data_IF_533815145239
#
_entry.id   IF_533815145239
#
_cell.length_a   1.000
_cell.length_b   1.000
_cell.length_c   1.000
_cell.angle_alpha   90.00
_cell.angle_beta   90.00
_cell.angle_gamma   90.00
#
_symmetry.space_group_name_H-M   'P 1'
#
loop_
_entity.id
_entity.type
_entity.pdbx_description
1 polymer ?
#
# COMPACT_ATOMS: atom_id res chain seq x y z
N UNK A 1 7.28 -2.41 9.73
CA UNK A 1 6.67 -3.83 10.15
C UNK A 1 6.98 -3.89 11.59
N UNK A 2 8.02 -3.13 12.06
CA UNK A 2 8.85 -3.07 13.66
C UNK A 2 7.71 -2.41 14.19
N UNK A 3 7.20 -1.13 13.80
CA UNK A 3 6.24 -0.36 15.16
C UNK A 3 4.87 -0.88 14.15
N UNK A 4 4.55 -1.62 13.63
CA UNK A 4 3.36 -2.60 13.46
C UNK A 4 3.48 -3.61 14.28
N UNK A 5 4.31 -4.36 14.43
CA UNK A 5 4.01 -5.74 15.62
C UNK A 5 4.36 -5.31 17.08
N UNK A 6 5.01 -3.91 17.18
CA UNK A 6 5.16 -3.79 18.41
C UNK A 6 3.44 -2.98 19.34
N UNK A 7 2.95 -2.30 17.76
CA UNK A 7 1.53 -1.97 18.69
C UNK A 7 0.19 -2.34 18.03
N UNK A 8 0.24 -3.77 17.59
CA UNK A 8 -0.89 -4.27 17.69
C UNK A 8 -1.33 -4.99 19.05
N UNK A 9 -2.52 -5.11 19.25
CA UNK A 9 -3.26 -6.11 20.18
C UNK A 9 -3.01 -7.55 19.89
N UNK A 10 -3.27 -7.54 21.47
CA UNK A 10 -3.39 -9.58 21.07
C UNK A 10 -4.06 -9.98 20.27
N UNK A 11 -4.09 -10.99 19.23
CA UNK A 11 -4.86 -11.91 18.11
C UNK A 11 -5.06 -10.83 17.04
N UNK A 12 -4.20 -9.59 16.98
CA UNK A 12 -4.16 -8.88 15.73
C UNK A 12 -3.85 -9.70 14.64
N UNK A 13 -4.15 -8.56 13.37
CA UNK A 13 -4.43 -9.15 11.62
C UNK A 13 -3.25 -8.28 11.09
N UNK A 14 -2.39 -8.74 10.52
CA UNK A 14 -1.31 -7.99 9.59
C UNK A 14 -1.60 -8.38 8.24
N UNK A 15 -2.52 -7.86 7.45
CA UNK A 15 -2.20 -8.14 6.14
C UNK A 15 -1.05 -7.37 4.80
N UNK A 16 -0.29 -8.39 4.34
CA UNK A 16 1.07 -8.08 3.73
C UNK A 16 0.55 -7.79 2.16
N UNK A 17 0.44 -6.80 1.36
CA UNK A 17 0.09 -6.48 0.26
C UNK A 17 0.84 -5.71 -0.29
N UNK A 18 2.43 -6.16 -0.04
CA UNK A 18 3.29 -5.40 -0.97
C UNK A 18 4.44 -5.19 0.12
N UNK A 19 5.63 -4.92 -0.65
CA UNK A 19 7.38 -5.01 -0.17
C UNK A 19 7.91 -4.19 -0.76
N UNK A 20 7.74 -2.99 -1.42
CA UNK A 20 8.47 -2.24 -2.11
C UNK A 20 9.45 -1.42 -1.34
N UNK A 21 9.53 -1.31 0.01
CA UNK A 21 10.81 -1.16 0.49
C UNK A 21 12.01 -2.39 0.17
N UNK A 22 11.40 -3.42 0.02
CA UNK A 22 12.55 -4.65 -0.84
C UNK A 22 12.74 -4.79 -1.81
N UNK A 23 12.40 -3.75 -3.01
CA UNK A 23 12.70 -4.43 -4.39
C UNK A 23 13.99 -4.23 -4.85
N UNK A 24 14.23 -3.30 -4.08
CA UNK A 24 15.84 -3.07 -4.70
C UNK A 24 16.82 -3.94 -3.65
N UNK A 25 16.59 -3.96 -2.20
CA UNK A 25 17.50 -4.50 -1.29
C UNK A 25 16.90 -6.06 -0.87
N UNK A 26 17.33 -7.34 -1.83
CA UNK A 26 16.97 -8.38 -1.16
C UNK A 26 18.04 -8.94 -0.32
N UNK A 27 18.49 -8.12 0.48
CA UNK A 27 19.65 -8.52 2.27
C UNK A 27 18.90 -7.78 3.02
N UNK A 28 17.66 -6.93 2.76
CA UNK A 28 17.11 -6.42 3.82
C UNK A 28 16.63 -7.31 5.24
N UNK A 29 17.43 -7.44 5.97
CA UNK A 29 17.01 -8.30 7.71
C UNK A 29 15.81 -7.89 7.15
N UNK A 30 15.11 -9.16 7.65
CA UNK A 30 13.74 -9.50 8.81
C UNK A 30 13.03 -8.53 9.63
N UNK A 31 12.10 -8.55 10.03
CA UNK A 31 11.58 -6.93 11.19
C UNK A 31 12.38 -7.87 12.64
N UNK A 32 12.84 -6.36 13.16
CA UNK A 32 13.62 -7.06 15.03
C UNK A 32 12.62 -7.24 15.43
N UNK A 33 11.28 -7.16 15.89
CA UNK A 33 10.38 -7.04 16.59
C UNK A 33 9.10 -8.90 15.84
N UNK A 34 9.97 -9.80 15.49
CA UNK A 34 9.75 -10.91 14.90
C UNK A 34 8.82 -11.76 16.19
N UNK A 35 9.04 -11.60 17.05
CA UNK A 35 8.84 -12.85 18.08
C UNK A 35 7.94 -11.84 18.61
N UNK A 36 7.01 -11.36 18.53
CA UNK A 36 6.16 -10.47 18.92
C UNK A 36 4.77 -10.85 17.99
N UNK A 37 5.30 -11.77 16.86
CA UNK A 37 3.96 -12.64 16.04
C UNK A 37 3.40 -13.50 17.03
N UNK A 38 4.64 -14.57 17.61
CA UNK A 38 4.26 -15.32 18.97
C UNK A 38 3.50 -14.85 19.71
N UNK A 39 4.39 -13.78 20.62
CA UNK A 39 3.67 -13.06 21.70
C UNK A 39 2.53 -12.69 22.06
N UNK A 40 1.93 -12.27 20.75
CA UNK A 40 0.84 -11.36 20.64
C UNK A 40 0.00 -12.23 20.11
N UNK A 41 0.25 -13.40 19.46
CA UNK A 41 -0.87 -14.69 18.73
C UNK A 41 -0.91 -13.57 17.38
N UNK A 42 -0.14 -12.75 16.85
CA UNK A 42 -0.44 -13.01 15.99
C UNK A 42 -0.89 -13.52 14.20
N UNK A 43 -1.94 -12.77 13.32
CA UNK A 43 -1.77 -13.69 12.00
C UNK A 43 -0.85 -12.44 10.78
N UNK A 44 -0.08 -12.97 10.53
CA UNK A 44 0.54 -11.96 9.39
C UNK A 44 0.56 -13.27 8.20
N UNK A 45 -0.42 -12.24 6.92
CA UNK A 45 -0.86 -12.91 5.76
C UNK A 45 -0.78 -12.38 4.43
N UNK A 46 0.30 -13.12 3.92
CA UNK A 46 0.29 -12.45 2.35
C UNK A 46 -0.99 -12.34 1.45
N UNK A 47 -1.20 -11.63 0.20
CA UNK A 47 -2.48 -11.46 -0.25
C UNK A 47 -1.73 -11.15 -1.75
N UNK A 48 -2.32 -11.48 -2.88
CA UNK A 48 -2.82 -10.45 -4.36
C UNK A 48 -3.69 -10.42 -4.35
N UNK A 49 -3.93 -9.28 -4.26
CA UNK A 49 -5.31 -8.50 -5.42
C UNK A 49 -6.32 -9.29 -6.58
N UNK A 50 -4.95 -9.65 -7.33
CA UNK A 50 -5.69 -10.68 -8.51
C UNK A 50 -6.18 -11.92 -7.25
N UNK A 51 -6.48 -12.29 -6.61
CA UNK A 51 -6.93 -13.61 -5.95
C UNK A 51 -8.64 -13.19 -5.58
N UNK A 52 -8.71 -12.16 -5.99
CA UNK A 52 -10.20 -11.45 -5.24
C UNK A 52 -10.60 -10.79 -6.60
N UNK A 53 -10.60 -10.73 -7.77
CA UNK A 53 -10.87 -10.43 -9.41
C UNK A 53 -12.64 -10.31 -9.24
N UNK A 54 -12.90 -11.30 -8.67
CA UNK A 54 -14.55 -12.02 -8.33
C UNK A 54 -14.99 -11.20 -7.63
N UNK A 55 -14.48 -10.10 -6.30
CA UNK A 55 -15.33 -9.32 -5.62
C UNK A 55 -14.69 -7.73 -5.93
N UNK A 56 -14.37 -7.73 -7.34
CA UNK A 56 -14.06 -6.31 -7.36
C UNK A 56 -14.86 -5.29 -7.54
N UNK A 57 -15.78 -5.49 -8.01
CA UNK A 57 -17.39 -4.80 -8.27
C UNK A 57 -17.61 -4.18 -6.83
N UNK A 58 -18.28 -5.06 -5.73
CA UNK A 58 -18.49 -5.18 -4.50
C UNK A 58 -17.41 -4.01 -3.46
N UNK A 59 -16.26 -4.53 -4.31
CA UNK A 59 -15.04 -3.79 -3.43
C UNK A 59 -15.18 -1.99 -4.10
N UNK A 60 -15.51 -1.82 -4.88
CA UNK A 60 -15.51 -0.60 -5.70
C UNK A 60 -16.60 0.31 -5.30
N UNK A 61 -17.45 -0.58 -5.54
CA UNK A 61 -18.88 -0.30 -4.57
C UNK A 61 -18.55 -0.02 -3.39
N UNK A 62 -18.39 0.10 -2.98
CA UNK A 62 -18.55 0.32 -1.01
C UNK A 62 -17.41 0.89 -1.11
N UNK A 63 -16.17 1.62 -1.71
CA UNK A 63 -15.11 2.30 -1.59
C UNK A 63 -15.81 3.98 -2.04
N UNK A 64 -16.85 3.78 -3.16
CA UNK A 64 -17.15 5.03 -3.92
C UNK A 64 -18.18 5.34 -3.53
N UNK A 65 -18.84 4.26 -2.29
CA UNK A 65 -20.31 5.15 -1.10
C UNK A 65 -19.40 6.24 0.03
N UNK A 66 -18.34 4.99 0.42
CA UNK A 66 -17.45 5.48 1.59
C UNK A 66 -16.82 7.05 1.28
N UNK A 67 -16.01 7.08 0.06
CA UNK A 67 -15.80 8.50 -0.82
C UNK A 67 -16.71 9.47 -0.46
N UNK A 68 -18.28 9.42 -1.09
CA UNK A 68 -19.06 10.03 -1.29
C UNK A 68 -19.44 10.73 0.35
N UNK A 69 -19.33 10.04 1.27
CA UNK A 69 -19.78 9.81 2.55
C UNK A 69 -18.79 10.58 3.59
N UNK A 70 -17.48 11.04 2.89
CA UNK A 70 -16.16 11.50 3.49
C UNK A 70 -15.72 11.07 4.47
N UNK A 71 -15.78 9.26 4.31
CA UNK A 71 -15.27 8.38 4.72
C UNK A 71 -13.84 8.33 5.17
N UNK A 72 -13.11 8.10 3.78
CA UNK A 72 -12.48 8.00 2.88
C UNK A 72 -11.98 9.16 2.69
N UNK A 73 -10.58 9.63 3.33
CA UNK A 73 -9.73 10.72 2.26
C UNK A 73 -8.66 10.44 1.46
N UNK A 74 -8.48 10.66 -0.12
CA UNK A 74 -7.38 10.36 -0.72
C UNK A 74 -6.61 11.43 -1.34
N UNK A 75 -5.26 11.32 -1.36
CA UNK A 75 -4.82 12.23 -2.28
C UNK A 75 -3.91 11.56 -3.55
N UNK A 76 -3.75 12.97 -4.48
CA UNK A 76 -2.81 11.91 -5.82
C UNK A 76 -2.00 13.16 -5.75
N UNK A 77 -0.72 12.83 -6.16
CA UNK A 77 0.42 13.49 -6.54
C UNK A 77 0.52 13.50 -7.75
N UNK A 78 0.48 13.86 -9.04
CA UNK A 78 0.30 14.43 -10.59
C UNK A 78 1.85 14.83 -10.67
N UNK A 79 2.31 14.20 -11.87
CA UNK A 79 3.28 14.77 -12.43
C UNK A 79 3.31 14.93 -14.24
N UNK A 80 3.18 15.84 -14.79
CA UNK A 80 2.77 16.02 -16.27
C UNK A 80 3.75 15.23 -17.01
N UNK A 81 3.15 14.75 -18.26
CA UNK A 81 4.05 14.24 -19.11
C UNK A 81 4.12 12.98 -19.19
N UNK A 82 4.11 11.82 -20.21
CA UNK A 82 4.63 10.78 -20.13
C UNK A 82 6.34 10.78 -19.79
N UNK A 83 7.04 11.83 -20.19
CA UNK A 83 8.24 11.77 -20.46
C UNK A 83 9.33 11.66 -19.24
N UNK A 84 8.29 12.28 -18.42
CA UNK A 84 8.58 12.32 -16.80
C UNK A 84 8.39 10.96 -15.91
N UNK A 85 7.50 9.98 -16.51
CA UNK A 85 6.94 8.66 -16.16
C UNK A 85 8.76 7.85 -15.02
N UNK A 86 9.99 7.82 -16.12
CA UNK A 86 11.17 7.22 -15.55
C UNK A 86 11.51 7.94 -14.39
N UNK A 87 11.04 9.36 -14.57
CA UNK A 87 11.90 10.21 -13.32
C UNK A 87 10.91 10.18 -11.64
N UNK A 88 9.63 10.35 -11.75
CA UNK A 88 8.67 10.25 -11.15
C UNK A 88 8.66 8.40 -10.16
N UNK A 89 8.94 7.11 -11.18
CA UNK A 89 9.24 6.28 -10.29
C UNK A 89 9.78 6.24 -9.03
N UNK A 90 10.95 6.89 -9.34
CA UNK A 90 12.05 7.18 -8.43
C UNK A 90 11.01 7.82 -6.87
N UNK A 91 10.26 8.62 -6.69
CA UNK A 91 9.48 9.08 -6.28
C UNK A 91 8.86 7.91 -4.76
N UNK A 92 8.82 6.80 -5.87
CA UNK A 92 7.96 5.86 -4.54
C UNK A 92 9.02 5.12 -3.92
N UNK A 93 10.17 5.08 -4.17
CA UNK A 93 11.36 4.41 -3.45
C UNK A 93 11.80 5.16 -2.08
N UNK A 94 11.87 6.97 -2.82
CA UNK A 94 12.63 7.45 -1.94
C UNK A 94 11.13 8.26 -1.03
N UNK A 95 10.20 7.75 -0.92
CA UNK A 95 8.84 8.31 -0.28
C UNK A 95 8.62 9.69 -0.50
N UNK A 96 8.89 10.15 -1.54
CA UNK A 96 8.49 12.02 -2.11
C UNK A 96 7.01 11.94 -2.10
N UNK A 97 6.60 10.84 -2.37
CA UNK A 97 5.26 11.26 -3.13
C UNK A 97 4.38 11.40 -2.50
N UNK A 98 3.36 12.06 -2.17
CA UNK A 98 2.15 12.48 -1.14
C UNK A 98 0.49 11.83 -1.65
N UNK A 99 0.28 10.35 -1.22
CA UNK A 99 -0.62 10.08 -1.71
C UNK A 99 -0.50 8.71 -3.32
N UNK A 100 -1.50 8.83 -4.27
CA UNK A 100 -1.22 7.83 -5.15
C UNK A 100 -0.41 8.73 -6.59
N UNK A 101 0.91 8.49 -6.86
CA UNK A 101 1.27 8.92 -8.12
C UNK A 101 0.86 8.57 -9.27
N UNK A 102 0.39 9.50 -9.88
CA UNK A 102 -0.12 9.65 -11.20
C UNK A 102 1.14 9.93 -12.50
N UNK A 103 0.88 9.59 -13.39
CA UNK A 103 1.53 10.15 -14.47
C UNK A 103 0.23 11.30 -15.34
N UNK A 104 0.21 12.55 -15.48
CA UNK A 104 -1.02 13.13 -16.80
C UNK A 104 -0.68 13.10 -17.89
N UNK A 105 -0.71 11.87 -18.67
CA UNK A 105 -0.38 11.59 -20.21
C UNK A 105 -0.74 12.74 -21.15
N UNK A 106 -2.07 13.22 -20.83
CA UNK A 106 -2.79 13.98 -22.04
C UNK A 106 -4.28 14.96 -20.71
N UNK A 107 -4.70 15.93 -21.65
CA UNK A 107 -5.30 16.65 -20.85
C UNK A 107 -7.17 15.32 -21.18
N UNK A 108 -8.14 15.29 -20.04
CA UNK A 108 -8.83 14.85 -20.48
C UNK A 108 -9.39 14.90 -21.77
N UNK A 109 -10.12 14.26 -21.97
CA UNK A 109 -11.10 14.21 -23.55
C UNK A 109 -12.21 14.95 -23.51
#
# INVERSE_FOLDING_TARGET
MDAALTLMNNYGRIPVCGLISMYNDWETPGPKMFRNILMKRLTVKGFLVSDYLDRYAESLGALSEWMAEGKIQYKVDIVEGIENAPSAVNKLFTGENTGKLVIKVSDEP
#
